data_IF_109624182847
#
_entry.id   IF_109624182847
#
_cell.length_a   1.000
_cell.length_b   1.000
_cell.length_c   1.000
_cell.angle_alpha   90.00
_cell.angle_beta   90.00
_cell.angle_gamma   90.00
#
_symmetry.space_group_name_H-M   'P 1'
#
loop_
_entity.id
_entity.type
_entity.pdbx_description
1 polymer ?
#
# COMPACT_ATOMS: atom_id res chain seq x y z
N UNK A 1 -15.11 53.67 6.20
CA UNK A 1 -13.74 53.84 6.92
C UNK A 1 -12.92 53.13 6.79
N UNK A 2 -11.99 53.02 5.79
CA UNK A 2 -11.04 51.96 5.90
C UNK A 2 -9.83 52.51 6.97
N UNK A 3 -9.37 51.33 7.52
CA UNK A 3 -7.89 51.53 8.24
C UNK A 3 -6.99 50.41 7.92
N UNK A 4 -5.81 50.56 6.68
CA UNK A 4 -5.26 49.99 6.58
C UNK A 4 -3.97 49.17 8.02
N UNK A 5 -3.62 48.12 7.58
CA UNK A 5 -2.61 48.00 9.19
C UNK A 5 -1.72 47.05 7.99
N UNK A 6 -0.66 47.66 7.66
CA UNK A 6 0.52 46.96 7.47
C UNK A 6 1.11 45.70 8.65
N UNK A 7 0.64 44.68 7.70
CA UNK A 7 1.87 43.51 8.60
C UNK A 7 3.17 43.09 8.17
N UNK A 8 4.18 43.57 8.25
CA UNK A 8 5.05 42.88 7.63
C UNK A 8 6.20 41.62 8.04
N UNK A 9 6.19 40.79 6.41
CA UNK A 9 6.34 39.64 6.47
C UNK A 9 7.58 39.54 7.08
N UNK A 10 8.25 39.00 7.80
CA UNK A 10 9.50 38.20 8.96
C UNK A 10 9.75 37.01 7.85
N UNK A 11 10.09 36.73 6.69
CA UNK A 11 10.97 35.35 6.48
C UNK A 11 11.87 35.22 6.82
N UNK A 12 12.37 34.27 7.66
CA UNK A 12 13.62 33.76 8.62
C UNK A 12 14.26 32.83 7.76
N UNK A 13 15.09 33.02 6.75
CA UNK A 13 15.23 32.45 5.32
C UNK A 13 16.63 31.91 5.84
N UNK A 14 16.74 30.48 6.63
CA UNK A 14 17.88 30.15 7.03
C UNK A 14 18.78 29.72 6.16
N UNK A 15 20.21 29.74 6.25
CA UNK A 15 21.20 29.71 5.00
C UNK A 15 21.49 28.08 5.03
N UNK A 16 21.15 27.45 3.86
CA UNK A 16 21.95 26.19 3.48
C UNK A 16 23.37 26.12 2.84
N UNK A 17 24.49 25.45 3.60
CA UNK A 17 25.47 25.84 2.92
C UNK A 17 25.51 24.95 1.73
N UNK A 18 26.52 26.10 0.79
CA UNK A 18 26.96 25.29 -0.17
C UNK A 18 27.97 24.49 -0.52
N UNK A 19 27.79 23.31 -0.65
CA UNK A 19 28.78 22.21 -0.97
C UNK A 19 29.26 22.26 -2.37
N UNK A 20 30.66 23.03 -2.22
CA UNK A 20 31.59 22.94 -3.14
C UNK A 20 32.00 21.91 -3.57
N UNK A 21 31.49 21.53 -4.79
CA UNK A 21 32.14 19.61 -5.67
C UNK A 21 33.35 20.32 -5.94
N UNK A 22 34.47 20.07 -5.55
CA UNK A 22 35.59 19.85 -6.94
C UNK A 22 35.89 18.72 -7.79
N UNK A 23 35.85 18.99 -8.71
CA UNK A 23 36.42 18.33 -9.86
C UNK A 23 36.95 16.65 -9.35
N UNK A 24 36.54 15.70 -10.47
CA UNK A 24 37.65 14.67 -11.39
C UNK A 24 36.65 14.04 -12.45
N UNK A 25 36.77 14.36 -13.20
CA UNK A 25 36.16 13.77 -14.49
C UNK A 25 37.20 12.54 -14.80
N UNK A 26 36.74 11.30 -14.79
CA UNK A 26 36.71 10.03 -15.31
C UNK A 26 37.59 10.32 -16.89
N UNK A 27 38.94 10.07 -17.34
CA UNK A 27 39.68 9.76 -18.25
C UNK A 27 38.99 8.72 -19.03
N UNK A 28 38.41 8.71 -20.26
CA UNK A 28 37.72 7.20 -21.09
C UNK A 28 39.03 7.38 -21.55
N UNK A 29 39.40 6.11 -21.01
CA UNK A 29 40.92 5.00 -21.89
C UNK A 29 40.28 3.70 -22.33
N UNK A 30 40.20 3.78 -23.83
CA UNK A 30 39.86 2.58 -24.23
C UNK A 30 40.39 1.08 -23.45
N UNK A 31 39.96 0.26 -22.90
CA UNK A 31 40.72 -0.61 -22.47
C UNK A 31 40.51 -1.82 -22.95
N UNK A 32 41.30 -2.61 -23.96
CA UNK A 32 42.02 -3.77 -24.40
C UNK A 32 41.16 -4.81 -23.25
N UNK A 33 39.48 -5.15 -23.76
CA UNK A 33 39.11 -6.13 -22.31
C UNK A 33 38.23 -7.24 -23.19
N UNK A 34 38.86 -7.74 -24.94
CA UNK A 34 37.74 -8.33 -25.61
C UNK A 34 38.60 -9.57 -26.20
N UNK A 35 39.79 -9.94 -25.54
CA UNK A 35 40.49 -10.74 -25.82
C UNK A 35 41.10 -12.04 -25.00
N UNK A 36 40.44 -11.88 -23.46
CA UNK A 36 41.04 -12.99 -23.01
C UNK A 36 39.91 -13.78 -22.16
N UNK A 37 38.58 -13.46 -22.16
CA UNK A 37 37.66 -14.72 -21.65
C UNK A 37 37.54 -15.41 -23.01
N UNK A 38 38.40 -15.77 -23.84
CA UNK A 38 38.11 -16.72 -24.52
C UNK A 38 38.44 -18.12 -24.51
N UNK A 39 39.63 -17.87 -23.30
CA UNK A 39 40.12 -19.26 -22.66
C UNK A 39 40.14 -20.14 -22.06
N UNK A 40 38.49 -19.56 -21.18
CA UNK A 40 38.92 -20.09 -20.15
C UNK A 40 37.64 -21.42 -20.64
N UNK A 41 36.58 -21.30 -21.66
CA UNK A 41 35.81 -22.36 -22.23
C UNK A 41 36.23 -23.42 -23.21
N UNK A 42 37.33 -23.70 -23.37
CA UNK A 42 37.57 -25.28 -24.30
C UNK A 42 37.56 -24.91 -24.89
N UNK A 43 37.20 -23.90 -26.01
CA UNK A 43 36.81 -23.96 -27.72
C UNK A 43 37.89 -24.18 -28.00
N UNK A 44 38.69 -25.08 -28.91
CA UNK A 44 39.38 -25.22 -29.92
C UNK A 44 39.03 -24.89 -31.82
N UNK A 45 39.62 -24.05 -31.67
CA UNK A 45 39.36 -23.68 -33.44
C UNK A 45 39.60 -24.55 -34.16
N UNK A 46 38.30 -24.87 -35.31
CA UNK A 46 38.59 -25.50 -36.43
C UNK A 46 39.54 -25.67 -37.37
N UNK A 47 40.38 -26.47 -37.65
CA UNK A 47 41.63 -26.42 -38.70
C UNK A 47 40.96 -25.71 -39.89
N UNK A 48 41.17 -25.52 -40.56
CA UNK A 48 40.66 -25.32 -42.48
C UNK A 48 41.29 -26.05 -42.97
N UNK A 49 40.88 -27.15 -43.12
CA UNK A 49 41.23 -28.65 -43.99
C UNK A 49 40.79 -28.15 -45.76
N UNK A 50 41.24 -27.53 -46.67
CA UNK A 50 40.96 -27.40 -47.85
C UNK A 50 40.59 -28.53 -48.35
N UNK A 51 39.45 -29.55 -48.53
CA UNK A 51 39.31 -30.49 -48.84
C UNK A 51 37.88 -30.18 -50.39
N UNK A 52 38.96 -30.13 -51.73
CA UNK A 52 38.71 -29.80 -53.15
C UNK A 52 38.32 -31.58 -53.75
N UNK A 53 37.17 -31.57 -53.98
CA UNK A 53 36.37 -32.92 -54.63
C UNK A 53 35.03 -32.72 -55.49
N UNK A 54 35.01 -32.77 -56.41
CA UNK A 54 34.19 -32.67 -57.51
C UNK A 54 32.47 -33.50 -57.45
N UNK A 55 31.62 -33.00 -58.04
CA UNK A 55 30.59 -33.43 -58.47
C UNK A 55 30.09 -34.29 -57.19
N UNK A 56 28.15 -34.32 -56.92
CA UNK A 56 27.81 -35.06 -57.44
C UNK A 56 26.36 -34.43 -57.62
N UNK A 57 25.51 -33.64 -58.14
CA UNK A 57 24.65 -33.36 -58.64
C UNK A 57 23.73 -34.56 -58.15
N UNK A 58 22.87 -34.54 -57.14
CA UNK A 58 22.16 -35.90 -56.65
C UNK A 58 21.14 -35.26 -56.00
N UNK A 59 19.99 -35.47 -56.74
CA UNK A 59 18.34 -34.79 -56.33
C UNK A 59 18.05 -34.31 -55.11
N UNK A 60 17.41 -32.83 -55.35
CA UNK A 60 16.95 -32.18 -54.17
C UNK A 60 15.91 -33.23 -53.79
N UNK A 61 15.67 -33.98 -52.61
CA UNK A 61 14.60 -34.11 -52.12
C UNK A 61 13.95 -33.51 -51.28
N UNK A 62 12.54 -33.13 -51.89
CA UNK A 62 11.29 -32.19 -51.12
C UNK A 62 11.50 -32.86 -49.57
N UNK A 63 11.46 -33.54 -49.51
CA UNK A 63 11.21 -33.62 -47.94
C UNK A 63 11.83 -32.67 -46.34
N UNK A 64 12.94 -32.16 -46.78
CA UNK A 64 13.53 -31.53 -45.39
C UNK A 64 12.45 -30.30 -45.16
N UNK A 65 11.38 -29.71 -45.98
CA UNK A 65 10.25 -28.60 -46.03
C UNK A 65 9.11 -29.00 -45.10
N UNK A 66 8.98 -30.21 -44.82
CA UNK A 66 7.49 -30.78 -44.26
C UNK A 66 7.93 -31.16 -42.54
N UNK A 67 9.36 -31.31 -42.40
CA UNK A 67 9.47 -31.38 -40.89
C UNK A 67 9.74 -29.79 -39.88
N UNK A 68 9.99 -28.84 -40.83
CA UNK A 68 10.10 -27.84 -39.92
C UNK A 68 9.19 -26.78 -40.33
N UNK A 69 8.17 -27.14 -41.00
CA UNK A 69 6.78 -26.53 -40.35
C UNK A 69 5.97 -27.13 -39.53
N UNK A 70 6.28 -28.35 -39.03
CA UNK A 70 5.55 -29.04 -38.04
C UNK A 70 5.92 -28.06 -36.94
N UNK A 71 6.98 -28.06 -36.28
CA UNK A 71 7.64 -27.34 -35.40
C UNK A 71 7.47 -26.11 -34.84
N UNK A 72 7.89 -25.49 -36.27
CA UNK A 72 7.29 -23.92 -35.94
C UNK A 72 5.90 -23.73 -35.36
N UNK A 73 5.01 -24.77 -36.30
CA UNK A 73 3.46 -24.46 -35.81
C UNK A 73 2.98 -24.52 -34.29
N UNK A 74 4.07 -25.67 -33.44
CA UNK A 74 4.25 -25.82 -32.48
C UNK A 74 4.20 -24.69 -31.79
N UNK A 75 5.31 -24.10 -31.92
CA UNK A 75 6.21 -22.96 -31.00
C UNK A 75 5.24 -21.39 -31.13
N UNK A 76 4.66 -21.44 -32.25
CA UNK A 76 3.56 -20.31 -32.86
C UNK A 76 2.21 -20.66 -31.48
N UNK A 77 1.63 -21.70 -31.41
CA UNK A 77 0.90 -22.26 -31.00
C UNK A 77 1.28 -21.80 -29.43
N UNK A 78 2.15 -22.10 -28.93
CA UNK A 78 2.41 -21.98 -27.16
C UNK A 78 2.61 -20.52 -27.09
N UNK A 79 3.13 -19.82 -27.89
CA UNK A 79 3.70 -18.26 -27.61
C UNK A 79 2.33 -17.45 -27.96
N UNK A 80 1.57 -17.38 -29.07
CA UNK A 80 -0.05 -17.42 -29.01
C UNK A 80 -0.98 -17.08 -27.62
N UNK A 81 -0.48 -19.24 -26.83
CA UNK A 81 -1.60 -19.10 -25.56
C UNK A 81 -1.17 -18.66 -24.91
N UNK A 82 0.02 -18.28 -24.70
CA UNK A 82 0.64 -17.32 -23.47
C UNK A 82 0.30 -15.81 -23.28
N UNK A 83 0.64 -15.74 -24.78
CA UNK A 83 0.41 -14.19 -24.99
C UNK A 83 -1.10 -13.53 -24.71
N UNK A 84 -2.30 -15.26 -25.27
CA UNK A 84 -3.66 -14.83 -24.75
C UNK A 84 -3.66 -14.32 -23.48
N UNK A 85 -3.21 -15.69 -22.75
CA UNK A 85 -3.14 -15.41 -21.10
C UNK A 85 -2.88 -14.13 -20.67
N UNK A 86 -1.83 -13.49 -20.90
CA UNK A 86 -1.03 -12.55 -20.54
C UNK A 86 -2.10 -11.31 -20.82
N UNK A 87 -2.91 -11.12 -21.93
CA UNK A 87 -3.65 -10.55 -21.95
C UNK A 87 -5.18 -10.50 -20.97
N UNK A 88 -5.42 -11.26 -21.23
CA UNK A 88 -6.88 -12.29 -20.33
C UNK A 88 -6.15 -11.74 -18.87
N UNK A 89 -4.86 -11.74 -18.19
CA UNK A 89 -4.87 -11.39 -17.16
C UNK A 89 -4.54 -10.02 -16.55
N UNK A 90 -3.96 -9.30 -17.90
CA UNK A 90 -3.74 -7.60 -17.68
C UNK A 90 -5.36 -7.44 -17.57
N UNK A 91 -6.32 -7.90 -18.35
CA UNK A 91 -7.55 -7.48 -18.56
C UNK A 91 -8.31 -7.54 -17.20
N UNK A 92 -8.10 -8.87 -16.87
CA UNK A 92 -9.49 -9.14 -14.87
C UNK A 92 -8.08 -8.41 -13.76
N UNK A 93 -7.05 -7.70 -14.18
CA UNK A 93 -6.86 -6.62 -13.25
C UNK A 93 -7.00 -5.36 -13.94
N UNK A 94 -7.20 -5.03 -14.67
CA UNK A 94 -7.68 -3.62 -15.37
C UNK A 94 -9.63 -3.63 -14.79
N UNK A 95 -10.66 -4.89 -14.76
CA UNK A 95 -11.56 -5.08 -14.16
C UNK A 95 -11.76 -4.97 -12.80
N UNK A 96 -10.97 -5.44 -11.92
CA UNK A 96 -10.51 -5.66 -10.87
C UNK A 96 -10.36 -4.51 -10.56
N UNK A 97 -9.22 -3.71 -10.59
CA UNK A 97 -9.26 -2.52 -10.29
C UNK A 97 -10.59 -1.45 -10.16
N UNK A 98 -11.26 -1.53 -11.82
CA UNK A 98 -12.53 -0.80 -11.94
C UNK A 98 -13.58 -0.90 -10.97
N UNK A 99 -13.76 -2.32 -10.16
CA UNK A 99 -14.53 -2.86 -9.20
C UNK A 99 -14.50 -2.38 -8.22
N UNK A 100 -13.03 -2.13 -7.80
CA UNK A 100 -12.11 -1.63 -6.73
C UNK A 100 -13.11 -0.07 -6.04
N UNK A 101 -13.43 0.40 -6.65
CA UNK A 101 -13.73 1.71 -6.31
C UNK A 101 -15.02 1.80 -5.58
N UNK A 102 -15.43 0.96 -4.31
CA UNK A 102 -16.02 1.44 -2.75
C UNK A 102 -16.04 2.58 -2.62
N UNK A 103 -16.72 3.74 -2.93
CA UNK A 103 -16.50 5.00 -2.03
C UNK A 103 -17.88 4.55 -0.73
N UNK A 104 -17.21 4.14 0.47
CA UNK A 104 -18.27 4.47 1.45
C UNK A 104 -18.72 5.31 1.44
N UNK A 105 -20.31 5.75 1.42
CA UNK A 105 -20.85 7.07 1.77
C UNK A 105 -20.07 7.62 2.69
N UNK A 106 -20.14 9.27 2.58
CA UNK A 106 -19.71 9.93 3.42
C UNK A 106 -21.08 9.55 4.76
N UNK A 107 -20.04 9.38 6.10
CA UNK A 107 -20.76 9.50 7.38
C UNK A 107 -21.38 10.60 7.16
N UNK A 108 -22.78 10.19 7.45
CA UNK A 108 -23.34 12.08 7.91
C UNK A 108 -24.56 12.06 8.99
N UNK A 109 -23.89 11.00 10.15
CA UNK A 109 -24.30 11.26 11.42
C UNK A 109 -23.69 12.21 11.69
N UNK A 110 -24.42 13.35 13.06
CA UNK A 110 -24.11 14.39 13.67
C UNK A 110 -23.79 13.46 15.33
N UNK A 111 -23.09 14.32 16.07
CA UNK A 111 -23.15 13.75 17.53
C UNK A 111 -24.43 14.18 18.40
N UNK A 112 -24.36 13.60 19.03
CA UNK A 112 -25.40 13.88 20.29
C UNK A 112 -25.20 15.48 20.78
N UNK A 113 -26.08 16.18 21.31
CA UNK A 113 -25.77 17.78 21.44
C UNK A 113 -24.56 17.41 22.61
N UNK A 114 -24.98 16.52 24.01
CA UNK A 114 -24.29 16.46 25.23
C UNK A 114 -23.19 14.94 25.03
N UNK A 115 -23.29 14.44 23.61
CA UNK A 115 -22.40 13.50 23.27
C UNK A 115 -21.10 13.79 22.63
N UNK A 116 -20.59 12.40 21.90
CA UNK A 116 -19.03 12.98 21.02
C UNK A 116 -19.50 11.69 20.04
N UNK A 117 -19.11 12.11 18.33
CA UNK A 117 -19.08 11.25 17.36
C UNK A 117 -17.36 10.63 17.32
N UNK A 118 -17.10 9.50 17.78
CA UNK A 118 -15.36 8.81 17.26
C UNK A 118 -15.44 8.45 16.28
N UNK A 119 -14.32 8.54 15.17
CA UNK A 119 -13.93 8.27 14.19
C UNK A 119 -12.09 7.07 14.55
N UNK A 120 -12.47 6.10 14.11
CA UNK A 120 -11.31 5.22 14.26
C UNK A 120 -10.84 4.77 13.07
N UNK A 121 -9.87 5.53 12.22
CA UNK A 121 -9.76 5.34 10.91
C UNK A 121 -8.55 4.95 11.10
N UNK A 122 -8.85 3.58 10.46
CA UNK A 122 -7.25 2.58 10.20
C UNK A 122 -6.58 2.88 9.11
N UNK A 123 -5.35 3.39 9.68
CA UNK A 123 -4.34 3.98 8.70
C UNK A 123 -3.44 3.23 8.15
N UNK A 124 -2.67 2.06 8.89
CA UNK A 124 -1.56 0.82 9.01
C UNK A 124 -1.93 -0.38 9.21
N UNK A 125 -1.47 -1.20 8.57
CA UNK A 125 -1.06 -2.58 9.33
C UNK A 125 0.16 -3.27 9.24
N UNK A 126 0.73 -3.49 10.83
CA UNK A 126 1.82 -4.24 10.37
C UNK A 126 2.19 -5.02 10.91
N UNK A 127 2.21 -6.37 10.26
CA UNK A 127 2.15 -7.33 10.61
C UNK A 127 3.22 -7.84 11.43
N UNK A 128 4.27 -7.48 11.26
CA UNK A 128 5.45 -8.14 11.55
C UNK A 128 5.20 -7.52 13.84
N UNK A 129 4.92 -6.73 14.00
CA UNK A 129 5.17 -6.17 15.21
C UNK A 129 3.00 -6.16 15.75
N UNK A 130 2.51 -7.26 14.94
CA UNK A 130 0.94 -7.33 15.95
C UNK A 130 0.00 -6.61 16.01
N UNK A 131 0.16 -5.43 14.85
CA UNK A 131 -0.10 -4.20 15.05
C UNK A 131 -1.26 -3.31 14.40
N UNK A 132 -2.17 -2.78 14.08
CA UNK A 132 -2.99 -1.49 13.44
C UNK A 132 -2.87 -0.51 13.57
N UNK A 133 -2.08 0.31 12.90
CA UNK A 133 -2.40 1.98 13.21
C UNK A 133 -3.43 2.53 12.81
N UNK A 134 -4.09 3.32 13.54
CA UNK A 134 -5.19 3.93 13.59
C UNK A 134 -4.83 5.71 13.91
N UNK A 135 -5.99 6.42 13.22
CA UNK A 135 -6.27 8.12 13.81
C UNK A 135 -7.47 8.54 14.56
N UNK A 136 -7.68 8.56 15.50
CA UNK A 136 -8.40 8.99 16.65
C UNK A 136 -8.78 10.37 16.01
N UNK A 137 -10.40 10.53 15.56
CA UNK A 137 -10.68 11.71 15.70
C UNK A 137 -12.09 11.93 16.18
N UNK A 138 -12.10 13.20 17.25
CA UNK A 138 -13.52 13.15 17.81
C UNK A 138 -14.45 14.52 17.09
N UNK A 139 -15.27 14.57 17.17
CA UNK A 139 -16.68 15.44 16.77
C UNK A 139 -17.69 15.37 17.79
N UNK A 140 -17.38 16.60 18.23
CA UNK A 140 -18.08 17.05 19.83
C UNK A 140 -19.60 17.53 19.43
N UNK A 141 -20.21 17.19 20.07
CA UNK A 141 -21.67 17.73 20.59
C UNK A 141 -21.43 19.11 20.48
N UNK A 142 -22.73 20.05 19.96
CA UNK A 142 -23.03 21.46 20.55
C UNK A 142 -22.43 21.52 21.63
N UNK A 143 -22.91 21.31 23.07
CA UNK A 143 -22.91 21.29 24.59
C UNK A 143 -21.37 20.86 25.16
N UNK A 144 -20.06 20.24 23.92
CA UNK A 144 -18.93 20.10 24.38
C UNK A 144 -17.78 21.52 23.63
N UNK A 145 -18.29 22.20 22.69
CA UNK A 145 -17.88 23.14 22.20
C UNK A 145 -18.39 25.06 22.39
N UNK A 146 -17.32 25.78 22.15
CA UNK A 146 -17.72 27.09 22.64
C UNK A 146 -18.64 27.78 21.55
N UNK A 147 -18.67 29.06 21.40
CA UNK A 147 -19.32 29.94 20.29
C UNK A 147 -18.59 30.02 19.41
N UNK A 148 -17.18 29.68 19.41
CA UNK A 148 -16.10 29.70 18.12
C UNK A 148 -15.99 28.20 17.61
N UNK A 149 -16.64 27.32 17.94
CA UNK A 149 -16.69 25.63 17.58
C UNK A 149 -15.20 25.15 17.99
N UNK A 150 -14.86 25.88 18.76
CA UNK A 150 -13.39 25.02 19.72
C UNK A 150 -14.03 24.50 21.11
N UNK A 151 -13.39 22.78 21.36
CA UNK A 151 -13.80 22.90 22.49
C UNK A 151 -13.73 23.35 23.74
N UNK A 152 -14.95 23.31 24.37
CA UNK A 152 -14.89 23.71 25.73
C UNK A 152 -14.21 23.65 27.06
N UNK A 153 -13.99 22.27 26.63
CA UNK A 153 -13.26 21.66 28.28
C UNK A 153 -11.79 20.11 27.27
N UNK A 154 -10.81 19.81 27.96
CA UNK A 154 -10.31 19.25 27.39
C UNK A 154 -11.03 17.80 27.66
N UNK A 155 -10.82 16.93 25.77
CA UNK A 155 -11.60 15.47 25.90
C UNK A 155 -10.42 14.78 25.62
N UNK A 156 -10.73 13.51 27.15
CA UNK A 156 -9.91 12.36 26.59
C UNK A 156 -10.43 11.08 26.11
N UNK A 157 -10.06 10.45 24.96
CA UNK A 157 -10.57 8.97 24.21
C UNK A 157 -9.74 8.39 24.68
N UNK A 158 -10.02 7.03 25.33
CA UNK A 158 -9.62 5.84 26.04
C UNK A 158 -9.75 4.88 25.04
N UNK A 159 -8.98 4.42 24.40
CA UNK A 159 -8.93 3.16 23.61
C UNK A 159 -8.14 2.35 24.45
N UNK A 160 -8.59 0.94 24.26
CA UNK A 160 -8.14 -0.07 25.16
C UNK A 160 -8.65 -1.70 24.36
N UNK A 161 -7.98 -2.66 23.89
CA UNK A 161 -5.94 -2.53 24.48
C UNK A 161 -5.87 -1.59 23.01
N UNK A 162 -4.36 -0.43 24.02
CA UNK A 162 -3.75 0.30 22.90
C UNK A 162 -2.07 -0.07 23.22
N UNK A 163 -1.13 -0.21 22.32
CA UNK A 163 0.17 0.02 21.89
C UNK A 163 1.07 0.89 21.92
N UNK A 164 -0.25 2.42 21.36
CA UNK A 164 0.98 3.70 22.27
C UNK A 164 0.88 3.67 23.47
N UNK A 165 2.02 4.46 24.31
CA UNK A 165 2.22 5.17 25.42
C UNK A 165 1.15 6.60 25.64
N UNK A 166 1.28 7.44 24.51
CA UNK A 166 0.48 8.48 24.64
C UNK A 166 -1.32 8.33 25.07
N UNK A 167 -1.31 9.10 25.96
CA UNK A 167 -3.29 9.68 25.92
C UNK A 167 -3.86 9.87 24.72
N UNK A 168 -4.65 9.93 24.64
CA UNK A 168 -5.52 10.88 23.18
C UNK A 168 -6.00 11.32 23.77
N UNK A 169 -5.35 12.73 24.30
CA UNK A 169 -6.43 14.01 24.56
C UNK A 169 -6.11 15.03 23.37
N UNK A 170 -7.35 15.89 23.39
CA UNK A 170 -7.87 16.95 22.35
C UNK A 170 -8.08 18.02 23.94
N UNK A 171 -7.01 19.33 23.15
CA UNK A 171 -7.36 19.99 23.89
C UNK A 171 -7.95 21.09 24.36
N UNK A 172 -8.64 22.04 25.57
CA UNK A 172 -9.68 23.12 25.42
C UNK A 172 -9.07 23.73 24.55
N UNK A 173 -9.94 24.49 23.95
CA UNK A 173 -9.82 26.18 23.03
C UNK A 173 -8.81 25.50 21.58
N UNK A 174 -9.21 24.36 21.30
CA UNK A 174 -8.41 23.77 19.82
C UNK A 174 -9.09 23.34 19.19
N UNK A 175 -8.99 23.11 17.90
CA UNK A 175 -9.96 22.58 16.97
C UNK A 175 -9.52 20.80 17.03
N UNK A 176 -10.48 20.35 16.91
CA UNK A 176 -10.27 19.12 16.84
C UNK A 176 -9.42 18.76 15.41
N UNK A 177 -8.75 18.50 15.71
CA UNK A 177 -8.00 16.95 14.60
C UNK A 177 -7.42 15.73 14.85
N UNK A 178 -6.93 15.27 14.23
CA UNK A 178 -6.64 13.68 14.80
C UNK A 178 -5.39 12.92 15.10
N UNK A 179 -5.80 12.26 16.25
CA UNK A 179 -4.20 11.99 16.71
C UNK A 179 -4.02 10.01 16.50
N UNK A 180 -2.71 10.10 16.44
CA UNK A 180 -2.35 8.83 15.70
C UNK A 180 -2.30 7.60 17.12
N UNK A 181 -3.27 6.45 16.66
CA UNK A 181 -2.95 5.93 18.02
C UNK A 181 -2.53 4.13 17.09
N UNK A 182 -1.91 3.55 18.06
CA UNK A 182 -1.85 2.12 17.49
C UNK A 182 -2.42 0.76 18.24
N UNK A 183 -3.22 0.42 17.62
CA UNK A 183 -3.93 -1.12 18.77
C UNK A 183 -3.19 -2.05 18.49
N UNK A 184 -3.25 -3.44 19.50
CA UNK A 184 -2.68 -4.62 19.02
C UNK A 184 -3.68 -5.14 17.93
N UNK A 185 -3.09 -6.25 16.88
CA UNK A 185 -3.99 -6.95 16.41
C UNK A 185 -3.48 -8.45 16.40
N UNK A 186 -4.01 -9.55 16.36
CA UNK A 186 -3.07 -10.62 16.36
C UNK A 186 -3.83 -11.37 14.59
N UNK A 187 -2.69 -11.86 13.85
CA UNK A 187 -2.60 -12.31 12.87
C UNK A 187 -1.22 -13.01 12.30
N UNK A 188 -1.16 -13.38 11.04
CA UNK A 188 0.04 -14.26 10.69
C UNK A 188 0.24 -13.42 9.15
N UNK A 189 1.70 -12.91 9.28
CA UNK A 189 2.29 -12.24 7.96
C UNK A 189 2.91 -13.58 7.25
N UNK A 190 2.87 -14.54 7.43
CA UNK A 190 3.27 -15.93 6.95
C UNK A 190 2.44 -16.16 5.97
N UNK A 191 1.27 -16.02 6.50
CA UNK A 191 0.27 -16.47 5.15
C UNK A 191 -0.08 -15.32 4.23
N UNK A 192 0.89 -14.45 3.80
CA UNK A 192 0.29 -13.40 2.89
C UNK A 192 0.44 -14.31 1.23
N UNK A 193 -0.47 -13.71 0.41
CA UNK A 193 -1.12 -12.27 0.32
C UNK A 193 -2.73 -13.06 1.23
N UNK A 194 -3.02 -14.09 1.98
CA UNK A 194 -3.81 -14.61 2.65
C UNK A 194 -4.18 -13.94 3.98
N UNK A 195 -2.91 -12.87 4.53
CA UNK A 195 -3.18 -12.87 5.66
C UNK A 195 -4.28 -11.56 6.25
N UNK A 196 -4.89 -12.18 7.53
CA UNK A 196 -5.89 -11.17 8.55
C UNK A 196 -5.32 -11.20 9.61
N UNK A 197 -5.53 -9.70 9.85
CA UNK A 197 -5.28 -9.17 11.28
C UNK A 197 -6.80 -8.76 12.10
N UNK A 198 -6.50 -8.84 13.41
CA UNK A 198 -7.76 -9.02 14.27
C UNK A 198 -7.39 -8.65 15.18
N UNK A 199 -7.88 -7.13 15.94
CA UNK A 199 -7.90 -6.40 17.03
C UNK A 199 -9.00 -6.94 17.96
N UNK A 200 -8.97 -7.44 18.62
CA UNK A 200 -9.94 -8.17 19.68
C UNK A 200 -10.38 -7.21 20.50
N UNK A 201 -11.67 -7.14 21.13
CA UNK A 201 -12.17 -6.78 22.27
C UNK A 201 -11.96 -5.40 22.47
N UNK A 202 -12.02 -4.44 21.16
CA UNK A 202 -11.58 -2.99 21.26
C UNK A 202 -12.79 -2.08 22.21
N UNK A 203 -12.57 -1.22 23.30
CA UNK A 203 -13.27 -0.52 23.54
C UNK A 203 -12.98 1.10 23.57
N UNK A 204 -13.60 1.53 23.47
CA UNK A 204 -13.25 3.04 23.30
C UNK A 204 -14.49 3.83 23.86
N UNK A 205 -13.83 4.93 24.80
CA UNK A 205 -14.47 5.34 26.31
C UNK A 205 -14.07 7.35 25.73
N UNK A 206 -14.97 8.30 26.53
CA UNK A 206 -14.88 9.48 25.85
C UNK A 206 -14.94 10.56 27.23
N UNK A 207 -14.14 10.95 27.49
CA UNK A 207 -14.67 11.85 28.84
C UNK A 207 -13.95 13.22 28.60
N UNK A 208 -14.86 14.21 29.24
CA UNK A 208 -14.27 15.52 29.60
C UNK A 208 -13.52 15.56 30.82
N UNK A 209 -12.56 16.54 30.79
CA UNK A 209 -12.11 16.91 32.42
C UNK A 209 -12.77 17.89 32.88
N UNK A 210 -13.43 18.07 34.02
CA UNK A 210 -13.66 19.13 34.29
C UNK A 210 -12.96 19.27 35.66
N UNK A 211 -13.22 20.42 36.43
CA UNK A 211 -12.89 20.95 37.68
C UNK A 211 -12.86 19.86 38.86
N UNK A 212 -14.06 19.08 38.79
CA UNK A 212 -14.14 17.60 39.59
C UNK A 212 -14.01 16.17 39.09
N UNK A 213 -13.13 16.51 38.12
CA UNK A 213 -12.40 15.12 37.86
C UNK A 213 -12.88 14.38 35.94
N UNK A 214 -12.37 13.58 36.17
CA UNK A 214 -12.97 13.10 34.58
C UNK A 214 -14.45 12.82 34.44
N UNK A 215 -15.48 13.03 34.01
CA UNK A 215 -16.66 12.62 33.60
C UNK A 215 -16.99 12.00 32.00
N UNK A 216 -17.78 10.75 32.26
CA UNK A 216 -17.98 10.19 31.22
C UNK A 216 -18.54 10.71 29.84
N UNK A 217 -18.62 10.99 28.80
CA UNK A 217 -19.34 11.67 28.05
C UNK A 217 -20.09 10.36 27.15
N UNK A 218 -21.33 10.14 26.59
CA UNK A 218 -22.17 9.37 25.71
C UNK A 218 -21.41 9.03 24.16
N UNK A 219 -20.47 8.53 23.76
CA UNK A 219 -20.17 8.65 22.32
C UNK A 219 -20.47 7.59 21.28
N UNK A 220 -20.51 7.79 20.29
CA UNK A 220 -20.81 6.57 19.00
C UNK A 220 -19.54 6.66 18.49
N UNK A 221 -19.09 5.17 18.11
CA UNK A 221 -18.03 4.77 17.61
C UNK A 221 -18.15 4.33 16.30
N UNK A 222 -17.28 4.76 15.46
CA UNK A 222 -17.35 4.54 14.14
C UNK A 222 -16.08 4.19 13.50
N UNK A 223 -15.61 2.73 12.86
CA UNK A 223 -14.78 2.24 12.35
C UNK A 223 -14.48 2.51 11.08
N UNK A 224 -13.64 3.37 10.12
CA UNK A 224 -13.54 3.97 9.08
C UNK A 224 -12.86 2.79 7.97
N UNK A 225 -13.12 2.14 6.59
CA UNK A 225 -12.47 1.69 5.81
C UNK A 225 -11.52 2.80 4.85
N UNK A 226 -10.62 3.55 5.34
CA UNK A 226 -10.17 4.03 4.92
C UNK A 226 -8.30 3.61 4.23
N UNK A 227 -8.21 2.55 4.77
CA UNK A 227 -6.63 1.39 4.61
C UNK A 227 -7.32 1.13 2.82
N UNK A 228 -6.49 1.89 2.03
CA UNK A 228 -6.33 1.24 0.49
C UNK A 228 -5.46 0.34 0.71
N UNK A 229 -5.91 -0.59 -0.17
CA UNK A 229 -5.62 -2.20 -0.10
C UNK A 229 -5.53 -3.43 0.24
N UNK A 230 -6.54 -2.89 1.66
CA UNK A 230 -7.31 -3.31 2.60
C UNK A 230 -8.60 -2.98 2.70
N UNK A 231 -9.15 -4.55 3.53
CA UNK A 231 -10.87 -4.06 3.58
C UNK A 231 -10.38 -4.33 4.96
N UNK A 232 -11.21 -2.76 6.17
CA UNK A 232 -11.46 -2.71 7.16
C UNK A 232 -13.07 -3.19 7.50
N UNK A 233 -13.30 -4.03 8.01
CA UNK A 233 -14.24 -4.68 8.68
C UNK A 233 -14.32 -4.34 10.66
N UNK A 234 -15.51 -3.88 10.78
CA UNK A 234 -15.66 -3.96 12.61
C UNK A 234 -16.96 -4.40 12.41
N UNK A 235 -17.42 -4.74 13.69
CA UNK A 235 -18.91 -4.82 14.28
C UNK A 235 -19.76 -3.66 13.93
N UNK A 236 -20.90 -3.40 14.61
CA UNK A 236 -22.13 -2.90 13.85
C UNK A 236 -21.68 -1.40 13.75
N UNK A 237 -21.94 -0.88 13.13
CA UNK A 237 -21.41 1.09 12.71
C UNK A 237 -22.75 1.66 13.67
N UNK A 238 -21.48 2.60 14.51
CA UNK A 238 -22.67 2.88 15.63
C UNK A 238 -22.31 2.59 16.89
N UNK A 239 -21.06 1.55 17.19
CA UNK A 239 -20.83 0.66 18.50
C UNK A 239 -20.64 1.34 19.54
N UNK A 240 -21.69 1.74 20.78
CA UNK A 240 -21.67 2.87 22.09
C UNK A 240 -20.04 2.73 22.89
N UNK A 241 -19.77 3.85 22.98
CA UNK A 241 -18.58 4.14 24.08
C UNK A 241 -18.90 3.19 25.07
N UNK A 242 -17.67 2.40 25.64
CA UNK A 242 -17.45 1.32 26.63
C UNK A 242 -18.19 0.29 26.48
N UNK A 243 -18.60 -0.10 24.76
CA UNK A 243 -18.97 -1.51 24.39
C UNK A 243 -17.96 -2.17 23.88
N UNK A 244 -17.50 -3.52 23.50
CA UNK A 244 -16.06 -3.95 22.70
C UNK A 244 -17.07 -4.55 21.90
N UNK A 245 -15.92 -4.20 20.59
CA UNK A 245 -15.84 -4.68 19.44
C UNK A 245 -15.02 -4.87 18.65
N UNK A 246 -15.02 -5.66 17.79
CA UNK A 246 -13.22 -6.42 16.86
C UNK A 246 -13.39 -5.57 15.59
N UNK A 247 -12.13 -5.19 15.39
CA UNK A 247 -11.80 -4.59 14.10
C UNK A 247 -10.79 -5.89 13.15
N UNK A 248 -11.46 -6.33 12.47
CA UNK A 248 -11.06 -7.22 11.38
C UNK A 248 -10.35 -6.13 9.99
N UNK A 249 -8.97 -6.47 9.55
CA UNK A 249 -7.89 -6.16 8.42
C UNK A 249 -7.44 -7.50 7.78
N UNK A 250 -7.92 -7.33 6.15
CA UNK A 250 -7.48 -8.37 5.60
C UNK A 250 -7.39 -7.87 3.88
N UNK A 251 -6.50 -8.49 3.19
CA UNK A 251 -5.91 -7.79 1.65
C UNK A 251 -7.49 -7.74 1.02
N UNK A 252 -7.49 -6.75 0.11
CA UNK A 252 -8.92 -6.66 -0.83
C UNK A 252 -8.78 -7.47 -1.96
N UNK A 253 -9.96 -7.94 -2.04
CA UNK A 253 -10.00 -9.12 -3.34
C UNK A 253 -8.81 -8.47 -4.78
N UNK A 254 -8.67 -7.32 -4.98
CA UNK A 254 -8.15 -6.76 -6.38
C UNK A 254 -6.29 -7.00 -5.80
N UNK A 255 -6.12 -6.86 -4.28
CA UNK A 255 -4.49 -7.06 -3.73
C UNK A 255 -4.50 -8.38 -4.46
N UNK A 256 -4.94 -9.05 -4.24
CA UNK A 256 -4.78 -10.83 -3.90
C UNK A 256 -5.24 -10.92 -5.98
N UNK A 257 -5.79 -10.74 -6.76
CA UNK A 257 -5.66 -10.41 -8.19
C UNK A 257 -4.43 -10.18 -8.52
N UNK A 258 -4.32 -9.15 -8.36
CA UNK A 258 -2.74 -8.35 -8.51
C UNK A 258 -1.58 -9.42 -8.49
N UNK A 259 -1.34 -9.75 -7.45
CA UNK A 259 -0.67 -10.82 -6.88
C UNK A 259 -0.18 -12.01 -7.61
N UNK A 260 -1.15 -12.63 -7.79
CA UNK A 260 -1.82 -13.77 -8.80
C UNK A 260 -1.66 -13.08 -10.27
N UNK A 261 -1.30 -12.35 -10.55
CA UNK A 261 -1.17 -11.85 -12.30
C UNK A 261 0.50 -11.89 -11.90
N UNK A 262 1.06 -11.25 -10.82
CA UNK A 262 2.57 -11.16 -11.06
C UNK A 262 3.25 -12.33 -10.84
N UNK A 263 2.40 -13.23 -10.34
CA UNK A 263 3.08 -14.39 -10.22
C UNK A 263 2.87 -15.82 -11.53
N UNK A 264 1.47 -15.57 -12.20
CA UNK A 264 1.43 -15.69 -13.94
C UNK A 264 2.47 -15.16 -14.67
N UNK A 265 2.64 -13.73 -14.99
CA UNK A 265 3.81 -13.13 -15.32
C UNK A 265 5.08 -14.22 -15.22
N UNK A 266 5.71 -13.78 -13.77
CA UNK A 266 6.75 -14.17 -13.48
C UNK A 266 7.13 -15.75 -14.18
N UNK A 267 6.15 -16.49 -14.09
CA UNK A 267 5.94 -17.78 -14.23
C UNK A 267 6.26 -18.21 -16.01
N UNK A 268 5.28 -17.20 -16.77
CA UNK A 268 5.21 -17.19 -17.99
C UNK A 268 6.15 -16.87 -19.05
N UNK A 269 7.02 -15.97 -18.41
CA UNK A 269 8.50 -15.27 -19.03
C UNK A 269 9.32 -16.59 -19.35
N UNK A 270 10.23 -17.33 -18.20
CA UNK A 270 10.55 -18.16 -18.51
C UNK A 270 10.26 -19.54 -19.76
N UNK A 271 8.35 -19.26 -19.37
CA UNK A 271 8.05 -20.60 -19.94
C UNK A 271 8.00 -19.79 -21.93
N UNK A 272 8.22 -18.94 -21.86
CA UNK A 272 8.51 -18.05 -23.39
C UNK A 272 9.75 -17.96 -23.67
N UNK A 273 10.71 -18.28 -22.82
CA UNK A 273 11.99 -18.34 -23.40
C UNK A 273 12.76 -19.45 -23.70
N UNK A 274 11.63 -20.58 -22.68
CA UNK A 274 12.57 -22.16 -23.14
C UNK A 274 11.79 -22.42 -24.98
#
# INVERSE_FOLDING_TARGET
MWVSLDTDHLVHSSPQPKSVYHGSGPHVVPNKCDAEFARVLGYSAPTLTRHRSARANVGRRPERRAVETVDKSRSLRKTAAIAVAVIVCYVGVLIAYAMAHSSEPTDQRDPDPDGALVYLDVSSVAGADFSIGARVSVYPGRDLVDDNGFLATDVVVDVTPIATDDRLVFSAGSAVGPIAATIYADGDVRTWPFDRYTADSVIVRVFAQTTDGRVSIPAEVVVTNSLTGWDVGAGPSGTRSGEAFDITVNRTAVSKIYDLAICLVLVALPACAL
#
